data_IF_731551223295
#
_entry.id   IF_731551223295
#
_cell.length_a   1.000
_cell.length_b   1.000
_cell.length_c   1.000
_cell.angle_alpha   90.00
_cell.angle_beta   90.00
_cell.angle_gamma   90.00
#
_symmetry.space_group_name_H-M   'P 1'
#
loop_
_entity.id
_entity.type
_entity.pdbx_description
1 polymer ?
#
# COMPACT_ATOMS: atom_id res chain seq x y z
N UNK A 1 0.20 -34.70 -16.52
CA UNK A 1 1.42 -33.86 -16.22
C UNK A 1 1.59 -32.90 -16.87
N UNK A 2 1.11 -32.37 -17.98
CA UNK A 2 0.93 -31.43 -18.44
C UNK A 2 -0.14 -29.71 -17.60
N UNK A 3 -1.01 -29.93 -17.21
CA UNK A 3 -2.17 -29.65 -16.28
C UNK A 3 -1.62 -29.19 -15.11
N UNK A 4 -0.47 -29.71 -14.33
CA UNK A 4 -0.11 -28.98 -12.97
C UNK A 4 1.37 -27.87 -13.40
N UNK A 5 1.88 -27.77 -14.64
CA UNK A 5 2.74 -26.95 -14.64
C UNK A 5 2.04 -25.81 -15.25
N UNK A 6 0.76 -25.67 -16.10
CA UNK A 6 0.32 -24.68 -16.10
C UNK A 6 -0.28 -23.76 -15.40
N UNK A 7 -0.94 -24.39 -14.29
CA UNK A 7 -1.34 -24.12 -12.74
C UNK A 7 -0.24 -23.86 -11.73
N UNK A 8 0.51 -24.12 -11.94
CA UNK A 8 2.05 -23.58 -11.33
C UNK A 8 2.74 -22.36 -11.39
N UNK A 9 2.52 -21.85 -13.62
CA UNK A 9 2.64 -20.46 -14.06
C UNK A 9 1.75 -19.53 -13.61
N UNK A 10 0.41 -20.05 -13.50
CA UNK A 10 -0.22 -18.92 -13.21
C UNK A 10 -0.62 -18.86 -12.00
N UNK A 11 -0.51 -19.76 -10.98
CA UNK A 11 0.09 -19.56 -9.61
C UNK A 11 1.20 -18.15 -9.24
N UNK A 12 1.91 -18.46 -10.05
CA UNK A 12 3.01 -17.86 -10.37
C UNK A 12 3.11 -16.22 -10.12
N UNK A 13 2.54 -16.23 -11.68
CA UNK A 13 2.12 -14.58 -12.20
C UNK A 13 0.87 -14.07 -11.18
N UNK A 14 0.16 -14.64 -10.68
CA UNK A 14 -0.79 -14.20 -9.34
C UNK A 14 0.01 -13.91 -8.25
N UNK A 15 1.27 -14.60 -7.90
CA UNK A 15 1.90 -14.15 -6.74
C UNK A 15 2.92 -13.54 -6.66
N UNK A 16 3.58 -13.05 -8.37
CA UNK A 16 4.08 -12.22 -8.64
C UNK A 16 3.36 -10.80 -8.86
N UNK A 17 2.61 -10.35 -9.18
CA UNK A 17 1.22 -9.42 -9.21
C UNK A 17 1.03 -8.88 -7.67
N UNK A 18 0.57 -9.68 -7.00
CA UNK A 18 0.12 -9.51 -5.76
C UNK A 18 1.51 -8.79 -4.39
N UNK A 19 2.87 -9.77 -5.02
CA UNK A 19 3.97 -9.89 -4.66
C UNK A 19 4.25 -7.72 -4.88
N UNK A 20 4.17 -7.14 -6.12
CA UNK A 20 4.10 -5.95 -6.59
C UNK A 20 3.25 -5.17 -5.91
N UNK A 21 2.08 -5.75 -5.54
CA UNK A 21 0.98 -4.57 -4.88
C UNK A 21 1.81 -4.05 -3.74
N UNK A 22 1.57 -5.28 -2.78
CA UNK A 22 2.47 -5.45 -1.61
C UNK A 22 3.48 -4.95 -1.30
N UNK A 23 4.62 -4.68 -2.27
CA UNK A 23 5.95 -4.08 -2.27
C UNK A 23 5.64 -2.15 -2.57
N UNK A 24 4.97 -2.47 -3.50
CA UNK A 24 3.97 -0.87 -3.30
C UNK A 24 3.67 -0.14 -2.09
N UNK A 25 3.03 -0.80 -2.03
CA UNK A 25 2.23 -0.68 -0.30
C UNK A 25 2.85 -0.66 0.85
N UNK A 26 3.80 -1.31 0.73
CA UNK A 26 4.98 -1.55 1.85
C UNK A 26 5.60 -0.14 1.89
N UNK A 27 6.37 0.12 0.85
CA UNK A 27 6.90 1.75 0.73
C UNK A 27 5.82 2.57 1.04
N UNK A 28 4.70 3.21 1.01
CA UNK A 28 4.17 4.13 1.52
C UNK A 28 4.01 3.35 2.99
N UNK A 29 3.72 2.83 3.58
CA UNK A 29 3.25 2.55 5.00
C UNK A 29 4.61 2.58 5.51
N UNK A 30 5.77 3.01 5.21
CA UNK A 30 6.78 2.89 5.90
C UNK A 30 6.89 4.63 6.20
N UNK A 31 6.61 5.39 5.39
CA UNK A 31 6.39 6.75 4.70
C UNK A 31 5.58 7.37 6.00
N UNK A 32 4.05 6.63 5.89
CA UNK A 32 3.12 6.95 6.76
C UNK A 32 3.19 6.76 8.31
N UNK A 33 4.24 5.33 8.85
CA UNK A 33 4.92 5.46 10.03
C UNK A 33 5.79 6.23 10.75
N UNK A 34 6.31 6.96 9.37
CA UNK A 34 7.54 7.98 9.92
C UNK A 34 6.80 9.15 10.22
N UNK A 35 5.93 9.25 9.12
CA UNK A 35 5.26 10.41 9.53
C UNK A 35 3.97 10.53 11.02
N UNK A 36 3.53 9.53 10.96
CA UNK A 36 2.90 8.80 11.99
C UNK A 36 3.67 9.42 13.38
N UNK A 37 4.85 9.18 13.38
CA UNK A 37 5.66 8.87 14.83
C UNK A 37 6.39 10.20 14.41
N UNK A 38 6.43 11.35 13.69
CA UNK A 38 6.93 12.51 13.82
C UNK A 38 5.78 13.69 14.33
N UNK A 39 4.52 13.27 14.12
CA UNK A 39 3.45 13.79 14.70
C UNK A 39 3.29 13.71 16.07
N UNK A 40 3.53 12.30 16.85
CA UNK A 40 3.67 12.11 17.48
C UNK A 40 4.68 12.72 18.48
N UNK A 41 5.46 13.24 18.23
CA UNK A 41 6.96 13.49 18.71
C UNK A 41 6.92 15.22 18.51
N UNK A 42 6.10 15.90 17.85
CA UNK A 42 5.45 16.99 17.67
C UNK A 42 4.45 17.52 18.47
N UNK A 43 3.45 16.72 18.97
CA UNK A 43 2.41 17.01 20.06
C UNK A 43 2.80 16.66 20.92
N UNK A 44 4.18 15.73 21.46
CA UNK A 44 4.73 15.65 22.32
C UNK A 44 5.30 17.15 23.17
N UNK A 45 6.48 17.42 22.26
CA UNK A 45 6.86 18.38 22.33
C UNK A 45 6.28 20.15 22.65
N UNK A 46 5.38 19.85 21.88
CA UNK A 46 4.22 20.54 21.92
C UNK A 46 3.21 21.21 23.48
N UNK A 47 2.63 19.96 23.80
CA UNK A 47 1.37 19.77 24.26
C UNK A 47 2.35 19.78 25.93
N UNK A 48 3.36 18.28 26.06
CA UNK A 48 4.40 18.06 27.26
C UNK A 48 5.45 19.00 28.17
N UNK A 49 5.67 20.18 26.62
CA UNK A 49 6.84 21.33 26.81
C UNK A 49 8.27 20.20 26.81
N UNK A 50 8.20 18.44 26.29
CA UNK A 50 9.47 18.24 26.12
C UNK A 50 10.65 18.90 25.07
N UNK A 51 11.37 19.49 25.26
CA UNK A 51 12.46 19.93 24.68
C UNK A 51 13.73 18.78 24.29
N UNK A 52 12.95 17.92 22.86
CA UNK A 52 13.31 17.57 21.95
C UNK A 52 14.29 18.05 21.06
N UNK A 53 15.04 18.22 21.83
CA UNK A 53 16.87 19.15 21.03
C UNK A 53 17.28 18.07 19.90
N UNK A 54 16.65 16.88 19.54
CA UNK A 54 17.22 16.07 18.15
C UNK A 54 17.13 16.93 17.04
N UNK A 55 18.07 16.98 16.28
CA UNK A 55 17.99 17.07 15.19
C UNK A 55 16.96 15.89 13.96
N UNK A 56 16.12 15.79 13.75
CA UNK A 56 15.69 16.96 12.90
C UNK A 56 14.37 17.72 13.85
N UNK A 57 13.74 17.19 14.90
CA UNK A 57 12.58 17.70 16.00
C UNK A 57 13.14 18.64 16.63
N UNK A 58 14.34 19.50 16.16
CA UNK A 58 13.95 21.06 16.87
C UNK A 58 13.32 21.81 15.96
N UNK A 59 13.90 21.71 14.51
CA UNK A 59 13.21 22.57 12.89
C UNK A 59 11.51 22.17 13.14
N UNK A 60 11.06 21.14 13.69
CA UNK A 60 9.44 21.24 13.52
C UNK A 60 9.37 22.59 13.90
N UNK A 61 8.93 23.09 13.32
CA UNK A 61 7.84 24.45 13.35
C UNK A 61 6.31 23.91 13.01
N UNK A 62 5.23 24.79 12.99
CA UNK A 62 3.74 24.88 12.33
C UNK A 62 4.01 24.64 11.00
N UNK A 63 4.77 25.43 9.99
CA UNK A 63 5.07 25.70 8.68
C UNK A 63 5.36 24.66 8.13
N UNK A 64 6.49 23.79 9.01
CA UNK A 64 6.77 22.52 8.05
C UNK A 64 5.74 21.16 8.36
N UNK A 65 5.33 21.60 9.76
CA UNK A 65 3.86 20.37 9.90
C UNK A 65 3.10 20.30 8.99
N UNK A 66 2.53 21.95 8.44
CA UNK A 66 1.62 21.93 7.49
C UNK A 66 2.02 21.35 6.17
N UNK A 67 3.00 21.77 5.78
CA UNK A 67 3.42 21.25 4.47
C UNK A 67 3.73 19.79 4.53
N UNK A 68 4.30 18.86 5.27
CA UNK A 68 4.44 17.78 5.65
C UNK A 68 2.91 16.97 5.67
N UNK A 69 2.27 17.57 6.78
CA UNK A 69 1.06 17.18 6.43
C UNK A 69 0.03 16.87 5.32
N UNK A 70 0.13 18.05 4.25
CA UNK A 70 -0.70 18.20 2.94
C UNK A 70 0.24 17.44 2.25
N UNK A 71 1.58 16.57 1.84
CA UNK A 71 2.12 16.11 1.79
C UNK A 71 2.06 14.41 2.21
N UNK A 72 1.26 14.56 3.08
CA UNK A 72 0.98 13.10 3.48
C UNK A 72 -0.41 12.87 3.19
N UNK A 73 -1.28 14.08 3.04
CA UNK A 73 -2.91 13.81 2.86
C UNK A 73 -3.00 13.34 1.55
N UNK A 74 -2.25 14.52 0.44
CA UNK A 74 -1.95 13.61 -1.05
C UNK A 74 -1.83 12.08 -1.01
N UNK A 75 -0.49 12.17 -0.24
CA UNK A 75 0.01 10.20 -0.61
C UNK A 75 -1.21 9.37 0.18
N UNK A 76 -2.02 9.96 1.25
CA UNK A 76 -2.88 9.21 1.81
C UNK A 76 -4.33 8.87 0.73
N UNK A 77 -4.77 10.07 0.27
CA UNK A 77 -5.36 10.14 -1.05
C UNK A 77 -5.31 9.50 -2.21
N UNK A 78 -4.11 8.61 -2.60
CA UNK A 78 -3.48 8.21 -3.75
C UNK A 78 -3.24 7.12 -3.66
N UNK A 79 -3.40 6.50 -2.11
CA UNK A 79 -3.51 5.64 -1.87
C UNK A 79 -5.02 4.77 -1.84
N UNK A 80 -5.41 5.34 -1.12
CA UNK A 80 -6.93 4.99 -1.20
C UNK A 80 -7.37 4.68 -2.60
N UNK A 81 -7.25 5.76 -3.81
CA UNK A 81 -7.81 5.68 -4.35
C UNK A 81 -7.43 4.25 -5.31
N UNK A 82 -5.88 4.36 -5.19
CA UNK A 82 -5.38 2.82 -6.12
C UNK A 82 -5.59 1.60 -4.77
N UNK A 83 -5.74 1.61 -3.74
CA UNK A 83 -6.72 0.50 -3.00
C UNK A 83 -8.01 0.56 -3.68
N UNK A 84 -9.24 1.48 -3.91
CA UNK A 84 -10.63 0.96 -4.20
C UNK A 84 -10.67 0.87 -5.59
N UNK A 85 -9.17 1.83 -6.59
CA UNK A 85 -9.90 1.11 -8.31
C UNK A 85 -8.91 -0.04 -8.75
N UNK A 86 -7.78 -0.25 -7.95
CA UNK A 86 -7.30 -1.00 -7.88
C UNK A 86 -7.25 -2.67 -7.48
N UNK A 87 -7.98 -2.89 -6.19
CA UNK A 87 -8.57 -3.58 -5.67
C UNK A 87 -9.62 -4.29 -5.77
N UNK A 88 -10.87 -3.60 -5.94
CA UNK A 88 -12.09 -4.42 -5.87
C UNK A 88 -12.53 -4.85 -7.58
N UNK A 89 -12.18 -4.04 -8.72
CA UNK A 89 -11.81 -4.52 -9.97
C UNK A 89 -11.26 -5.53 -10.48
N UNK A 90 -10.17 -5.19 -10.15
CA UNK A 90 -9.21 -6.26 -10.73
C UNK A 90 -8.91 -7.50 -9.75
N UNK A 91 -9.50 -7.93 -8.88
CA UNK A 91 -10.06 -8.97 -8.04
C UNK A 91 -11.09 -9.77 -8.77
N UNK A 92 -12.38 -8.77 -9.21
CA UNK A 92 -13.40 -9.34 -9.58
C UNK A 92 -13.17 -9.70 -11.36
N UNK A 93 -12.04 -8.91 -12.04
CA UNK A 93 -11.40 -9.39 -13.46
C UNK A 93 -10.48 -11.08 -13.50
N UNK A 94 -10.01 -10.65 -12.23
CA UNK A 94 -9.27 -12.19 -12.29
C UNK A 94 -9.95 -13.29 -12.31
N UNK A 95 -10.76 -13.15 -10.80
CA UNK A 95 -11.98 -13.74 -10.39
C UNK A 95 -12.51 -14.65 -12.17
N UNK A 96 -13.25 -14.00 -12.71
CA UNK A 96 -13.74 -14.24 -13.72
C UNK A 96 -12.99 -14.82 -14.93
N UNK A 97 -11.51 -14.46 -14.98
CA UNK A 97 -10.79 -15.09 -15.86
C UNK A 97 -10.35 -16.50 -15.57
N UNK A 98 -10.57 -16.92 -14.10
CA UNK A 98 -10.09 -18.01 -13.74
C UNK A 98 -11.29 -18.63 -13.77
N UNK A 99 -12.70 -18.28 -13.91
CA UNK A 99 -13.69 -19.26 -13.97
C UNK A 99 -14.00 -19.79 -15.32
N UNK A 100 -13.86 -18.79 -16.43
CA UNK A 100 -13.74 -18.89 -17.67
C UNK A 100 -13.01 -19.72 -18.32
N UNK A 101 -11.51 -19.44 -17.71
CA UNK A 101 -10.54 -20.87 -18.12
C UNK A 101 -10.72 -22.37 -17.30
N UNK A 102 -11.65 -22.44 -16.17
CA UNK A 102 -11.82 -23.34 -16.06
C UNK A 102 -12.93 -24.43 -16.27
N UNK A 103 -13.95 -23.11 -16.75
CA UNK A 103 -15.22 -23.67 -17.81
C UNK A 103 -15.32 -24.02 -19.12
N UNK A 104 -13.98 -23.45 -19.37
CA UNK A 104 -13.70 -23.88 -20.62
C UNK A 104 -12.90 -25.18 -20.58
N UNK A 105 -11.95 -25.40 -19.89
CA UNK A 105 -11.78 -27.22 -20.00
C UNK A 105 -12.36 -27.80 -19.30
N UNK A 106 -13.20 -27.50 -18.40
CA UNK A 106 -14.45 -28.64 -18.42
C UNK A 106 -15.41 -29.51 -19.46
N UNK A 107 -15.63 -28.18 -20.65
CA UNK A 107 -16.49 -28.49 -21.76
C UNK A 107 -15.93 -29.08 -22.53
N UNK A 108 -14.45 -29.65 -22.31
CA UNK A 108 -13.81 -30.48 -23.79
C UNK A 108 -13.30 -31.66 -23.03
N UNK A 109 -13.64 -32.29 -21.73
CA UNK A 109 -13.94 -33.76 -21.40
C UNK A 109 -15.16 -33.51 -21.30
#
# INVERSE_FOLDING_TARGET
>A
MKMNCLNDREIFELKRIASKKVNRLKSFYIHALIYTAALIAFVLKQYYGVSLNFFPLQHLNYVVMIIWTSVFLFSAIDLFVSFKIFGEEWEERKLKSLLEKKQKTQKWE
#
